data_IF_528914015464
#
_entry.id   IF_528914015464
#
_cell.length_a   1.000
_cell.length_b   1.000
_cell.length_c   1.000
_cell.angle_alpha   90.00
_cell.angle_beta   90.00
_cell.angle_gamma   90.00
#
_symmetry.space_group_name_H-M   'P 1'
#
loop_
_entity.id
_entity.type
_entity.pdbx_description
1 polymer ?
#
# COMPACT_ATOMS: atom_id res chain seq x y z
N UNK A 1 4.73 25.53 -0.41
CA UNK A 1 4.31 25.42 -2.15
C UNK A 1 3.93 24.17 -2.67
N UNK A 2 3.44 24.78 -3.42
CA UNK A 2 2.45 23.43 -4.58
C UNK A 2 2.92 23.44 -6.07
N UNK A 3 4.07 23.22 -6.55
CA UNK A 3 4.59 23.26 -7.97
C UNK A 3 3.46 22.29 -8.65
N UNK A 4 2.88 22.59 -10.23
CA UNK A 4 2.65 22.12 -10.70
C UNK A 4 3.64 21.22 -11.24
N UNK A 5 4.75 21.32 -11.69
CA UNK A 5 5.63 20.68 -12.12
C UNK A 5 6.90 20.49 -11.43
N UNK A 6 7.72 19.97 -10.56
CA UNK A 6 8.95 19.28 -9.96
C UNK A 6 9.91 20.28 -10.37
N UNK A 7 10.02 20.26 -11.47
CA UNK A 7 10.86 21.00 -12.12
C UNK A 7 11.02 22.00 -12.89
N UNK A 8 10.09 22.63 -12.02
CA UNK A 8 10.02 24.59 -12.18
C UNK A 8 11.15 25.14 -11.65
N UNK A 9 11.82 25.96 -12.09
CA UNK A 9 12.61 26.30 -11.54
C UNK A 9 12.85 27.31 -10.37
N UNK A 10 12.00 28.49 -10.66
CA UNK A 10 10.99 28.94 -9.60
C UNK A 10 10.97 28.10 -8.32
N UNK A 11 10.18 27.02 -8.27
CA UNK A 11 9.72 26.13 -7.22
C UNK A 11 11.26 25.71 -6.57
N UNK A 12 12.09 25.31 -7.84
CA UNK A 12 14.03 24.25 -7.45
C UNK A 12 14.15 25.58 -6.35
N UNK A 13 14.32 26.76 -6.48
CA UNK A 13 15.18 28.02 -5.81
C UNK A 13 14.13 28.38 -5.15
N UNK A 14 12.89 28.58 -4.43
CA UNK A 14 12.22 28.51 -3.79
C UNK A 14 12.72 27.55 -2.64
N UNK A 15 12.40 26.00 -3.09
CA UNK A 15 13.06 24.90 -1.98
C UNK A 15 14.09 24.98 -1.70
N UNK A 16 15.07 25.71 -2.32
CA UNK A 16 16.47 25.53 -1.87
C UNK A 16 16.73 27.02 -1.17
N UNK A 17 15.87 27.65 -1.47
CA UNK A 17 16.23 28.83 -0.85
C UNK A 17 15.43 28.61 1.34
N UNK A 18 15.03 27.43 1.33
CA UNK A 18 14.22 26.73 2.46
C UNK A 18 15.37 26.10 3.20
N UNK A 19 17.01 25.77 2.60
CA UNK A 19 18.05 25.22 2.97
C UNK A 19 17.23 24.04 3.69
N UNK A 20 16.70 22.90 3.03
CA UNK A 20 16.24 21.82 4.07
C UNK A 20 17.24 20.67 4.38
N UNK A 21 17.32 20.26 5.87
CA UNK A 21 18.19 19.66 6.43
C UNK A 21 17.68 17.89 5.76
N UNK A 22 16.68 17.56 5.85
CA UNK A 22 15.95 16.54 5.83
C UNK A 22 14.88 16.69 5.01
N UNK A 23 14.27 15.47 3.75
CA UNK A 23 13.26 15.15 3.09
C UNK A 23 12.37 14.21 4.16
N UNK A 24 11.06 14.72 3.86
CA UNK A 24 10.34 13.21 4.35
C UNK A 24 8.92 13.17 3.13
N UNK A 25 8.79 12.08 2.43
CA UNK A 25 8.08 11.69 1.77
C UNK A 25 7.21 10.34 2.08
N UNK A 26 5.88 10.93 1.88
CA UNK A 26 5.01 9.90 2.78
C UNK A 26 3.39 9.91 1.17
N UNK A 27 2.88 8.66 0.90
CA UNK A 27 2.28 8.37 -0.22
C UNK A 27 2.19 9.10 -1.61
N UNK A 28 3.12 9.63 -1.94
CA UNK A 28 3.44 10.50 -2.62
C UNK A 28 3.72 10.22 -4.36
N UNK A 29 3.66 10.88 -4.89
CA UNK A 29 4.38 10.63 -7.18
C UNK A 29 5.89 10.34 -6.48
N UNK A 30 6.12 9.54 -7.57
CA UNK A 30 7.86 9.95 -7.80
C UNK A 30 8.63 11.27 -7.90
N UNK A 31 9.10 11.35 -6.81
CA UNK A 31 9.60 13.02 -6.98
C UNK A 31 11.12 12.99 -8.13
N UNK A 32 11.48 13.47 -8.71
CA UNK A 32 12.94 13.87 -9.23
C UNK A 32 13.78 14.11 -8.44
N UNK A 33 14.98 13.55 -8.94
CA UNK A 33 16.34 13.32 -7.62
C UNK A 33 16.76 15.19 -7.85
N UNK A 34 16.35 16.00 -8.00
CA UNK A 34 16.63 17.39 -8.01
C UNK A 34 15.93 18.14 -6.75
N UNK A 35 15.06 17.03 -6.67
CA UNK A 35 14.48 17.61 -5.53
C UNK A 35 14.16 16.83 -4.03
N UNK A 36 14.99 15.42 -4.17
CA UNK A 36 14.62 14.60 -3.09
C UNK A 36 16.18 14.40 -2.77
N UNK A 37 16.95 15.06 -3.85
CA UNK A 37 18.72 14.77 -2.94
C UNK A 37 19.12 16.06 -2.76
N UNK A 38 18.04 16.72 -2.55
CA UNK A 38 18.40 18.18 -2.32
C UNK A 38 18.79 18.56 -0.47
N UNK A 39 18.09 18.32 0.56
CA UNK A 39 17.65 18.17 1.33
C UNK A 39 19.53 17.60 2.20
N UNK A 40 20.07 17.93 2.69
CA UNK A 40 21.99 17.65 3.43
C UNK A 40 21.65 16.30 3.52
N UNK A 41 20.72 15.59 4.83
CA UNK A 41 20.84 14.56 5.55
C UNK A 41 20.09 13.62 4.36
N UNK A 42 19.55 14.14 3.40
CA UNK A 42 18.49 12.98 2.29
C UNK A 42 17.69 13.24 2.74
N UNK A 43 16.39 12.14 1.99
CA UNK A 43 15.18 12.01 2.03
C UNK A 43 14.75 10.78 2.26
N UNK A 44 13.69 10.71 3.22
CA UNK A 44 13.54 9.31 3.60
C UNK A 44 11.74 8.70 2.96
N UNK A 45 11.69 8.04 2.89
CA UNK A 45 9.94 7.52 2.82
C UNK A 45 9.64 7.04 3.83
N UNK A 46 8.11 6.88 3.96
CA UNK A 46 7.56 5.96 4.95
C UNK A 46 6.73 5.14 4.21
N UNK A 47 6.85 3.37 4.03
CA UNK A 47 5.93 2.59 3.01
C UNK A 47 5.07 1.94 3.75
N UNK A 48 3.88 1.80 3.44
CA UNK A 48 3.38 0.78 4.09
C UNK A 48 3.13 -0.75 3.81
N UNK A 49 4.40 -1.20 4.40
CA UNK A 49 4.61 -2.60 3.80
C UNK A 49 6.08 -2.92 4.95
N UNK A 50 6.36 -3.86 4.65
CA UNK A 50 7.63 -4.65 5.20
C UNK A 50 8.26 -4.54 4.03
N UNK A 51 9.30 -3.89 3.43
CA UNK A 51 10.31 -4.53 2.63
C UNK A 51 11.21 -5.40 2.36
N UNK A 52 11.82 -5.88 2.03
CA UNK A 52 11.25 -5.60 0.38
C UNK A 52 9.97 -6.06 -0.12
N UNK A 53 9.00 -6.80 0.43
CA UNK A 53 7.44 -6.95 0.57
C UNK A 53 6.96 -6.13 -0.22
N UNK A 54 5.97 -6.08 -0.78
CA UNK A 54 4.61 -5.23 -1.09
C UNK A 54 5.54 -3.83 -1.72
N UNK A 55 6.62 -3.83 -2.52
CA UNK A 55 6.81 -2.55 -2.84
C UNK A 55 5.68 -2.17 -4.11
N UNK A 56 5.46 -0.85 -4.30
CA UNK A 56 4.69 -0.12 -5.37
C UNK A 56 3.35 0.21 -4.39
N UNK A 57 2.44 0.84 -5.57
CA UNK A 57 1.14 1.82 -4.84
C UNK A 57 0.41 1.43 -3.96
N UNK A 58 -0.36 0.54 -3.92
CA UNK A 58 -1.13 -0.45 -2.93
C UNK A 58 -0.80 -1.72 -2.02
N UNK A 59 0.22 -1.12 -0.61
CA UNK A 59 0.70 -2.40 -0.21
C UNK A 59 -0.05 -2.95 0.93
N UNK A 60 -1.17 -1.95 1.65
CA UNK A 60 -1.93 -2.68 2.82
C UNK A 60 -2.97 -3.51 1.96
N UNK A 61 -3.73 -3.16 0.51
CA UNK A 61 -4.37 -3.84 -0.18
C UNK A 61 -4.32 -5.07 -0.59
N UNK A 62 -3.27 -5.08 -1.23
CA UNK A 62 -2.34 -6.48 -1.40
C UNK A 62 -2.00 -7.56 -0.29
N UNK A 63 -1.44 -7.15 0.82
CA UNK A 63 -0.96 -7.70 2.09
C UNK A 63 -2.44 -8.61 2.28
N UNK A 64 -3.55 -7.93 2.07
CA UNK A 64 -4.91 -8.36 2.82
C UNK A 64 -5.17 -9.13 1.87
N UNK A 65 -5.63 -9.12 0.73
CA UNK A 65 -5.95 -9.61 -1.01
C UNK A 65 -5.17 -11.09 -0.75
N UNK A 66 -3.98 -11.19 -0.17
CA UNK A 66 -2.93 -12.21 -0.57
C UNK A 66 -3.29 -13.17 0.85
N UNK A 67 -3.86 -12.86 1.74
CA UNK A 67 -4.48 -13.48 3.53
C UNK A 67 -3.07 -13.27 4.07
N UNK A 68 -2.19 -12.19 3.95
CA UNK A 68 -1.22 -12.26 4.83
C UNK A 68 -1.81 -11.93 6.76
N UNK A 69 -0.61 -12.40 7.43
CA UNK A 69 -1.44 -12.25 8.66
C UNK A 69 -0.43 -11.20 9.90
N UNK A 70 0.33 -10.64 8.88
CA UNK A 70 1.15 -9.59 9.39
C UNK A 70 1.59 -8.49 8.27
N UNK A 71 1.24 -7.43 8.53
CA UNK A 71 2.26 -6.39 7.47
C UNK A 71 3.35 -5.57 8.34
N UNK A 72 3.15 -4.27 7.81
CA UNK A 72 3.95 -3.56 8.94
C UNK A 72 4.37 -2.07 8.07
N UNK A 73 5.29 -1.28 8.44
CA UNK A 73 5.95 -0.02 7.93
C UNK A 73 7.29 0.11 7.91
N UNK A 74 8.17 0.49 6.97
CA UNK A 74 9.44 0.83 6.61
C UNK A 74 9.57 2.34 6.97
N UNK A 75 10.46 2.70 7.52
CA UNK A 75 11.26 3.88 6.52
C UNK A 75 12.71 3.56 6.15
N UNK A 76 12.78 4.32 4.67
CA UNK A 76 14.28 4.07 3.99
C UNK A 76 14.80 4.99 3.65
N UNK A 77 15.27 5.20 3.05
CA UNK A 77 16.93 6.70 2.77
C UNK A 77 16.08 6.45 0.48
N UNK A 78 15.64 7.40 -0.03
CA UNK A 78 15.33 7.73 -0.98
C UNK A 78 16.65 7.22 -2.29
N UNK A 79 15.97 6.44 -3.12
CA UNK A 79 17.30 6.38 -4.28
C UNK A 79 16.31 6.68 -5.43
N UNK A 80 17.32 6.26 -6.76
CA UNK A 80 16.65 5.96 -8.34
C UNK A 80 15.90 5.09 -7.90
N UNK A 81 15.00 3.89 -7.50
CA UNK A 81 14.96 3.05 -7.75
C UNK A 81 13.86 3.22 -6.73
N UNK A 82 12.76 2.73 -7.42
CA UNK A 82 11.25 2.32 -6.52
C UNK A 82 11.34 1.73 -5.63
N UNK A 83 10.73 1.62 -4.22
CA UNK A 83 10.86 1.49 -2.88
C UNK A 83 12.24 0.40 -2.56
N UNK A 84 13.20 0.79 -3.33
CA UNK A 84 14.85 -0.24 -2.97
C UNK A 84 15.71 0.67 -2.15
N UNK A 85 15.53 1.71 -1.92
CA UNK A 85 16.60 2.55 -0.67
C UNK A 85 16.74 1.76 0.52
N UNK A 86 17.87 2.27 1.00
CA UNK A 86 18.16 1.54 2.31
C UNK A 86 17.13 1.55 3.38
N UNK A 87 16.96 0.50 4.03
CA UNK A 87 15.80 0.69 5.19
C UNK A 87 16.57 0.85 6.29
N UNK A 88 15.87 2.44 6.97
CA UNK A 88 16.31 2.64 8.35
C UNK A 88 15.52 1.68 9.55
N UNK A 89 14.78 1.78 9.45
CA UNK A 89 13.42 1.23 10.34
C UNK A 89 12.45 0.52 10.22
N UNK A 90 11.72 -0.79 10.74
CA UNK A 90 10.94 -1.34 10.32
C UNK A 90 9.94 -1.75 11.50
N UNK A 91 8.69 -1.24 11.31
CA UNK A 91 7.85 -2.00 12.98
C UNK A 91 6.53 -3.15 12.02
N UNK A 92 6.79 -4.14 12.54
CA UNK A 92 5.48 -5.04 12.18
C UNK A 92 4.07 -4.94 13.15
N UNK A 93 3.10 -5.02 12.02
CA UNK A 93 1.41 -5.11 12.53
C UNK A 93 0.91 -6.34 11.97
N UNK A 94 0.31 -6.45 13.11
CA UNK A 94 -0.75 -8.07 12.81
C UNK A 94 -1.56 -7.62 12.23
N UNK A 95 -2.52 -8.71 11.16
CA UNK A 95 -3.49 -8.68 10.47
C UNK A 95 -4.07 -8.86 10.94
N UNK A 96 -5.20 -8.71 11.70
CA UNK A 96 -6.33 -9.74 12.32
C UNK A 96 -7.65 -10.22 11.07
N UNK A 97 -8.59 -11.45 11.87
CA UNK A 97 -9.05 -11.45 10.49
C UNK A 97 -10.10 -10.54 10.04
N UNK A 98 -10.86 -9.53 11.23
CA UNK A 98 -11.75 -8.64 10.60
C UNK A 98 -10.93 -7.45 10.32
N UNK A 99 -9.78 -7.73 10.22
CA UNK A 99 -9.31 -5.90 9.76
C UNK A 99 -9.68 -6.10 7.89
N UNK A 100 -9.84 -4.83 7.41
CA UNK A 100 -9.99 -4.31 6.47
C UNK A 100 -8.94 -3.54 5.76
N UNK A 101 -9.06 -3.19 4.65
CA UNK A 101 -7.70 -2.12 4.50
C UNK A 101 -8.13 -0.80 5.19
N UNK A 102 -9.29 -0.56 5.37
CA UNK A 102 -9.08 1.02 6.31
C UNK A 102 -8.77 0.38 7.38
N UNK A 103 -9.23 -0.07 8.64
CA UNK A 103 -9.16 -0.41 9.43
C UNK A 103 -7.23 -0.89 9.66
N UNK A 104 -7.05 -1.35 8.53
CA UNK A 104 -5.49 -1.19 8.54
C UNK A 104 -4.72 0.04 8.28
N UNK A 105 -5.36 0.39 7.70
CA UNK A 105 -4.88 2.33 6.99
C UNK A 105 -4.72 2.71 8.41
N UNK A 106 -5.58 2.74 9.14
CA UNK A 106 -5.56 3.96 10.57
C UNK A 106 -4.67 3.13 11.82
N UNK A 107 -4.32 1.86 11.85
CA UNK A 107 -3.47 1.08 12.82
C UNK A 107 -2.49 1.65 12.20
N UNK A 108 -1.69 1.49 10.48
CA UNK A 108 -0.32 1.60 10.08
C UNK A 108 -0.59 3.05 10.63
N UNK A 109 -1.08 4.09 10.18
CA UNK A 109 -0.88 5.54 10.55
C UNK A 109 -0.52 5.76 11.45
N UNK A 110 -1.32 5.44 12.88
CA UNK A 110 -0.71 5.73 14.15
C UNK A 110 0.79 5.05 14.46
N UNK A 111 0.92 3.62 13.97
CA UNK A 111 2.37 3.14 13.70
C UNK A 111 3.44 4.19 13.18
N UNK A 112 3.31 4.88 12.25
CA UNK A 112 4.20 5.34 11.40
C UNK A 112 4.18 6.84 11.82
N UNK A 113 3.38 7.49 12.50
CA UNK A 113 3.54 8.74 13.39
C UNK A 113 4.35 8.34 14.47
N UNK A 114 4.74 7.53 14.82
CA UNK A 114 5.72 6.97 16.08
C UNK A 114 7.17 6.55 15.29
N UNK A 115 7.12 5.93 14.28
CA UNK A 115 8.52 5.52 13.41
C UNK A 115 8.76 6.49 13.03
N UNK A 116 8.14 7.76 12.19
CA UNK A 116 8.12 9.22 11.70
C UNK A 116 9.49 9.92 12.41
N UNK A 117 8.83 9.86 13.73
CA UNK A 117 9.60 10.51 14.51
C UNK A 117 10.71 10.38 15.15
N UNK A 118 11.04 9.17 15.40
CA UNK A 118 11.65 8.18 15.68
C UNK A 118 13.13 8.11 14.50
N UNK A 119 12.55 7.78 13.27
CA UNK A 119 13.15 8.63 12.36
C UNK A 119 13.99 9.52 12.16
N UNK A 120 13.35 10.62 12.70
CA UNK A 120 14.15 12.05 12.23
C UNK A 120 14.84 12.56 13.39
N UNK A 121 14.79 11.96 14.29
CA UNK A 121 15.35 11.93 15.77
C UNK A 121 16.43 11.12 15.21
N UNK A 122 16.80 9.87 14.98
CA UNK A 122 17.68 9.12 14.81
C UNK A 122 18.70 9.76 13.76
N UNK A 123 18.23 10.22 12.21
CA UNK A 123 18.99 10.94 11.04
C UNK A 123 19.26 12.28 12.20
N UNK A 124 18.74 13.18 12.80
CA UNK A 124 19.53 14.33 13.22
C UNK A 124 20.67 13.66 14.06
N UNK A 125 20.16 12.68 14.99
CA UNK A 125 21.94 12.42 15.94
C UNK A 125 22.95 11.63 15.15
N UNK A 126 22.77 11.57 13.52
CA UNK A 126 23.73 10.60 13.37
C UNK A 126 23.85 9.16 13.72
N UNK A 127 22.90 8.93 14.82
CA UNK A 127 22.53 7.14 15.09
C UNK A 127 21.47 6.46 13.95
N UNK A 128 21.97 6.45 12.54
CA UNK A 128 21.33 5.14 11.95
C UNK A 128 22.37 4.41 10.82
N UNK A 129 21.63 3.34 10.52
CA UNK A 129 23.03 2.42 10.24
C UNK A 129 21.79 1.55 9.09
N UNK A 130 21.37 2.43 7.76
CA UNK A 130 20.78 2.25 6.96
C UNK A 130 21.04 0.34 6.46
N UNK A 131 20.14 -0.17 5.75
CA UNK A 131 20.14 -1.74 5.58
C UNK A 131 20.20 -1.84 4.25
N UNK A 132 20.56 -2.37 3.17
CA UNK A 132 20.48 -2.31 2.21
C UNK A 132 19.87 -3.84 1.59
N UNK A 133 18.72 -2.93 0.72
CA UNK A 133 17.85 -4.20 -0.03
C UNK A 133 18.43 -4.71 -0.85
N UNK A 134 19.68 -5.45 -1.22
CA UNK A 134 20.48 -6.04 -1.60
C UNK A 134 20.87 -7.75 -1.69
N UNK A 135 20.35 -8.45 -2.80
CA UNK A 135 20.90 -10.17 -2.40
C UNK A 135 19.72 -10.50 -2.37
N UNK A 136 18.77 -10.02 -2.91
CA UNK A 136 17.40 -10.38 -2.56
C UNK A 136 16.47 -10.77 -4.25
N UNK A 137 16.00 -12.01 -3.72
CA UNK A 137 15.56 -12.71 -5.22
C UNK A 137 13.99 -12.14 -5.72
N UNK A 138 14.13 -11.46 -6.44
CA UNK A 138 12.92 -10.57 -6.34
C UNK A 138 11.85 -11.21 -6.99
N UNK A 139 12.00 -12.48 -7.45
CA UNK A 139 10.73 -13.58 -8.35
C UNK A 139 10.20 -13.98 -6.90
N UNK A 140 10.43 -13.86 -5.88
CA UNK A 140 9.62 -14.41 -4.78
C UNK A 140 9.19 -13.48 -3.65
N UNK A 141 9.55 -12.22 -4.26
CA UNK A 141 8.74 -11.41 -3.44
C UNK A 141 7.09 -10.76 -3.96
N UNK A 142 6.16 -10.64 -3.29
CA UNK A 142 4.70 -9.85 -3.54
C UNK A 142 4.91 -8.58 -4.14
N UNK A 143 4.60 -8.34 -5.20
CA UNK A 143 4.71 -6.78 -5.49
C UNK A 143 3.11 -6.28 -4.98
N UNK A 144 3.22 -4.60 -5.06
CA UNK A 144 1.66 -4.18 -4.60
C UNK A 144 1.35 -2.88 -5.73
N UNK A 145 1.30 -3.70 -7.48
CA UNK A 145 0.61 -2.60 -8.17
C UNK A 145 -0.53 -1.91 -8.03
N UNK A 146 -0.62 -0.49 -8.79
CA UNK A 146 -1.76 0.20 -8.34
C UNK A 146 -2.92 -0.66 -8.94
N UNK A 147 -4.42 -0.31 -8.03
CA UNK A 147 -5.57 -1.41 -8.35
C UNK A 147 -6.14 0.14 -9.21
N UNK A 148 -7.23 -0.52 -10.12
CA UNK A 148 -7.90 0.22 -10.92
C UNK A 148 -9.44 -0.55 -10.80
N UNK A 149 -10.11 0.29 -11.30
CA UNK A 149 -11.52 -0.57 -11.17
C UNK A 149 -11.92 -1.53 -11.57
N UNK A 150 -11.29 -2.04 -12.57
CA UNK A 150 -11.50 -3.39 -13.61
C UNK A 150 -11.03 -4.42 -12.77
N UNK A 151 -9.51 -4.20 -11.83
CA UNK A 151 -9.21 -5.16 -10.96
C UNK A 151 -9.95 -5.55 -9.64
N UNK A 152 -10.65 -4.41 -9.64
CA UNK A 152 -11.98 -4.79 -8.24
C UNK A 152 -12.97 -5.60 -8.88
N UNK A 153 -13.32 -6.37 -9.94
CA UNK A 153 -14.30 -7.31 -9.58
C UNK A 153 -14.33 -8.78 -9.56
N UNK A 154 -15.09 -9.22 -8.40
CA UNK A 154 -14.61 -10.47 -7.90
C UNK A 154 -15.72 -11.41 -9.04
N UNK A 155 -14.39 -12.44 -9.33
CA UNK A 155 -14.39 -13.66 -9.55
C UNK A 155 -15.13 -15.03 -8.66
N UNK A 156 -16.27 -14.95 -8.74
CA UNK A 156 -17.05 -15.88 -8.37
C UNK A 156 -16.62 -17.47 -7.94
N UNK A 157 -15.69 -17.90 -8.88
CA UNK A 157 -14.54 -19.15 -9.08
C UNK A 157 -13.51 -19.66 -8.52
N UNK A 158 -13.53 -18.50 -7.96
CA UNK A 158 -12.12 -18.40 -7.06
C UNK A 158 -12.41 -19.55 -5.35
N UNK A 159 -11.75 -19.77 -4.60
CA UNK A 159 -11.80 -20.51 -3.31
C UNK A 159 -12.39 -19.37 -2.30
N UNK A 160 -13.77 -19.24 -1.67
CA UNK A 160 -14.19 -18.95 -0.69
C UNK A 160 -13.38 -17.62 0.02
N UNK A 161 -11.97 -18.26 0.84
CA UNK A 161 -11.81 -17.40 1.66
C UNK A 161 -10.66 -16.44 0.59
N UNK A 162 -10.30 -16.87 -0.51
CA UNK A 162 -9.44 -15.70 -1.52
C UNK A 162 -10.86 -14.49 -1.77
N UNK A 163 -12.03 -14.57 -1.61
CA UNK A 163 -12.84 -13.84 -2.15
C UNK A 163 -12.78 -13.05 -0.91
N UNK A 164 -13.74 -13.39 0.36
CA UNK A 164 -13.39 -12.76 1.46
C UNK A 164 -11.93 -11.86 1.60
N UNK A 165 -10.96 -12.49 2.12
CA UNK A 165 -9.78 -11.70 1.55
C UNK A 165 -9.28 -10.38 0.67
N UNK A 166 -10.11 -10.86 -0.67
CA UNK A 166 -10.17 -9.66 -1.38
C UNK A 166 -11.06 -8.49 -1.32
N UNK A 167 -12.05 -9.32 -0.74
CA UNK A 167 -13.27 -8.03 -0.39
C UNK A 167 -12.88 -7.16 1.02
N UNK A 168 -12.23 -7.68 1.66
CA UNK A 168 -11.29 -7.35 2.92
C UNK A 168 -10.22 -6.07 2.39
N UNK A 169 -9.41 -6.50 1.31
CA UNK A 169 -8.31 -5.86 0.68
C UNK A 169 -8.76 -4.68 0.30
N UNK A 170 -10.26 -4.94 -0.26
CA UNK A 170 -10.62 -3.71 -0.82
C UNK A 170 -11.68 -2.72 -0.68
N UNK A 171 -12.18 -3.13 0.79
CA UNK A 171 -13.07 -2.15 1.64
C UNK A 171 -12.45 -1.05 2.21
N UNK A 172 -12.97 -0.05 3.12
CA UNK A 172 -14.21 0.34 2.03
C UNK A 172 -13.50 1.11 0.79
N UNK A 173 -12.41 1.40 0.21
CA UNK A 173 -12.05 1.47 -0.60
C UNK A 173 -11.50 1.05 -2.00
N UNK A 174 -11.43 0.99 -2.96
CA UNK A 174 -12.36 1.37 -3.82
C UNK A 174 -13.87 0.40 -4.10
N UNK A 175 -13.43 -0.71 -2.92
CA UNK A 175 -14.46 -1.50 -2.86
C UNK A 175 -14.65 -2.84 -3.82
N UNK A 176 -14.85 -4.10 -3.53
CA UNK A 176 -14.57 -4.95 -4.63
C UNK A 176 -16.53 -5.06 -5.23
N UNK A 177 -16.65 -5.13 -6.42
CA UNK A 177 -17.86 -5.20 -6.97
C UNK A 177 -18.31 -6.46 -7.68
N UNK A 178 -18.88 -6.70 -8.66
CA UNK A 178 -20.13 -7.48 -8.61
C UNK A 178 -21.10 -7.04 -9.68
N UNK A 179 -21.07 -8.01 -10.93
CA UNK A 179 -22.37 -7.79 -11.73
C UNK A 179 -23.60 -8.94 -11.38
N UNK A 180 -24.66 -8.25 -11.03
CA UNK A 180 -25.93 -9.31 -10.37
C UNK A 180 -26.66 -9.16 -11.50
N UNK A 181 -27.86 -10.34 -12.08
CA UNK A 181 -28.70 -10.29 -13.53
C UNK A 181 -29.59 -10.74 -12.41
N UNK A 182 -31.27 -10.63 -12.93
CA UNK A 182 -31.98 -11.78 -12.51
C UNK A 182 -31.79 -12.81 -13.73
N UNK A 183 -32.55 -14.19 -13.34
CA UNK A 183 -32.57 -14.98 -14.44
C UNK A 183 -33.71 -14.38 -15.26
N UNK A 184 -33.84 -14.85 -16.36
CA UNK A 184 -34.43 -14.37 -17.99
C UNK A 184 -34.26 -12.99 -18.15
N UNK A 185 -33.50 -11.80 -17.13
CA UNK A 185 -33.38 -10.56 -17.67
C UNK A 185 -32.16 -10.23 -18.63
N UNK A 186 -31.61 -9.53 -19.10
CA UNK A 186 -30.81 -9.08 -20.25
C UNK A 186 -29.56 -8.26 -19.19
N UNK A 187 -30.78 -7.30 -19.02
CA UNK A 187 -30.15 -6.30 -17.61
C UNK A 187 -29.04 -6.68 -16.78
N UNK A 188 -28.41 -6.07 -16.07
CA UNK A 188 -27.30 -6.08 -14.97
C UNK A 188 -27.35 -4.97 -13.83
N UNK A 189 -27.48 -4.99 -13.01
CA UNK A 189 -26.88 -3.75 -12.12
C UNK A 189 -24.97 -4.50 -11.68
N UNK A 190 -25.04 -2.79 -11.30
CA UNK A 190 -23.47 -3.60 -10.58
C UNK A 190 -23.54 -3.34 -9.24
N UNK A 191 -23.12 -3.89 -8.32
CA UNK A 191 -23.20 -4.33 -6.90
C UNK A 191 -21.85 -3.81 -6.33
N UNK A 192 -21.68 -3.15 -5.29
CA UNK A 192 -20.38 -3.10 -4.49
C UNK A 192 -20.04 -3.91 -3.05
N UNK A 193 -19.42 -4.53 -3.03
CA UNK A 193 -19.81 -5.91 -1.72
C UNK A 193 -18.34 -5.04 -0.82
N UNK A 194 -19.00 -4.68 0.66
CA UNK A 194 -17.72 -4.50 1.44
C UNK A 194 -17.17 -5.02 2.54
N UNK A 195 -18.35 -6.25 2.42
CA UNK A 195 -18.30 -7.24 3.49
C UNK A 195 -18.53 -8.53 3.12
N UNK A 196 -17.76 -9.63 3.52
CA UNK A 196 -18.49 -11.20 2.72
C UNK A 196 -17.53 -12.25 4.04
N UNK A 197 -18.26 -12.98 4.15
CA UNK A 197 -17.69 -14.30 4.91
C UNK A 197 -17.92 -15.79 4.43
N UNK A 198 -17.18 -16.97 4.48
CA UNK A 198 -17.11 -17.90 3.82
C UNK A 198 -17.63 -18.84 4.96
N UNK A 199 -18.95 -19.77 4.53
CA UNK A 199 -19.17 -20.73 5.22
C UNK A 199 -18.68 -21.88 3.94
N UNK A 200 -18.12 -22.85 4.72
CA UNK A 200 -18.00 -24.22 3.45
C UNK A 200 -19.40 -25.18 3.49
N UNK A 201 -20.21 -25.19 2.62
CA UNK A 201 -21.55 -25.70 2.22
C UNK A 201 -21.17 -26.54 1.44
N UNK A 202 -22.10 -28.11 1.45
CA UNK A 202 -21.87 -28.67 0.24
C UNK A 202 -23.13 -28.50 -0.64
N UNK A 203 -23.23 -27.95 -2.16
CA UNK A 203 -24.28 -27.34 -2.75
C UNK A 203 -24.12 -27.43 -4.12
N UNK A 204 -25.20 -27.80 -5.12
CA UNK A 204 -25.25 -28.04 -6.62
C UNK A 204 -25.36 -26.86 -7.26
N UNK A 205 -25.00 -25.28 -6.98
CA UNK A 205 -25.51 -24.22 -7.94
C UNK A 205 -23.90 -23.80 -8.36
N UNK A 206 -24.08 -23.07 -9.23
CA UNK A 206 -23.09 -22.39 -10.17
C UNK A 206 -22.65 -21.77 -9.38
N UNK A 207 -21.21 -21.50 -9.28
CA UNK A 207 -20.19 -20.09 -8.77
C UNK A 207 -20.98 -19.06 -9.08
N UNK A 208 -21.26 -18.27 -8.37
CA UNK A 208 -21.65 -16.89 -8.42
C UNK A 208 -23.10 -16.65 -8.73
N UNK A 209 -23.91 -17.97 -8.21
CA UNK A 209 -25.65 -18.07 -7.73
C UNK A 209 -25.66 -17.47 -6.28
N UNK A 210 -27.19 -16.57 -6.65
CA UNK A 210 -27.47 -16.09 -5.61
C UNK A 210 -28.75 -16.78 -4.79
N UNK A 211 -28.77 -17.11 -3.91
CA UNK A 211 -29.48 -18.47 -2.95
C UNK A 211 -30.56 -16.73 -2.40
N UNK A 212 -31.59 -17.07 -2.34
CA UNK A 212 -32.58 -15.82 -1.68
C UNK A 212 -32.91 -16.36 -0.37
#
# INVERSE_FOLDING_TARGET
LQPEKFRDPAFLDALQALQPDLGIVIAFKMLPEVVWAMPRLGTFNLHASLLPEYRGAAPINWAIINGERETGITTFLLNHEIDKGAIIAQVRVPILPKDNVGTMYDKLMHTGTALVTETVDRIAAGDIQPMEQTGIDESRLHPAPKIFKEDCRIDWSWEGRRIVNFVRGLSPYPAAWTEMRKEGETASITAKIYAAAFEAAAHNEAAGTVES
#
